data_IF_463760315722
#
_entry.id   IF_463760315722
#
_cell.length_a   1.000
_cell.length_b   1.000
_cell.length_c   1.000
_cell.angle_alpha   90.00
_cell.angle_beta   90.00
_cell.angle_gamma   90.00
#
_symmetry.space_group_name_H-M   'P 1'
#
loop_
_entity.id
_entity.type
_entity.pdbx_description
1 polymer ?
#
# COMPACT_ATOMS: atom_id res chain seq x y z
N UNK A 1 -42.44 45.51 -73.48
CA UNK A 1 -41.42 44.72 -72.84
C UNK A 1 -42.20 43.65 -71.58
N UNK A 2 -41.86 42.50 -71.68
CA UNK A 2 -41.77 41.64 -70.07
C UNK A 2 -40.32 41.03 -69.43
N UNK A 3 -40.90 41.20 -68.39
CA UNK A 3 -40.05 41.00 -67.12
C UNK A 3 -39.40 39.55 -67.08
N UNK A 4 -38.25 39.26 -67.08
CA UNK A 4 -37.50 37.91 -67.03
C UNK A 4 -38.60 37.03 -65.33
N UNK A 5 -38.75 35.85 -65.72
CA UNK A 5 -39.30 35.20 -64.45
C UNK A 5 -38.01 34.35 -63.70
N UNK A 6 -38.58 34.21 -62.71
CA UNK A 6 -37.57 34.34 -61.28
C UNK A 6 -37.30 32.64 -61.46
N UNK A 7 -35.63 32.39 -60.73
CA UNK A 7 -35.67 31.01 -60.93
C UNK A 7 -35.72 31.02 -59.33
N UNK A 8 -36.09 30.59 -58.97
CA UNK A 8 -35.74 29.56 -57.25
C UNK A 8 -34.60 29.29 -57.04
N UNK A 9 -33.92 30.21 -56.18
CA UNK A 9 -32.53 29.75 -55.39
C UNK A 9 -32.62 28.66 -54.16
N UNK A 10 -31.81 27.27 -54.84
CA UNK A 10 -31.79 26.05 -53.58
C UNK A 10 -31.12 26.95 -52.03
N UNK A 11 -30.63 25.76 -51.68
CA UNK A 11 -30.24 26.35 -50.14
C UNK A 11 -28.69 24.75 -50.48
N UNK A 12 -27.81 25.44 -49.55
CA UNK A 12 -26.81 24.37 -49.27
C UNK A 12 -26.28 24.47 -47.93
N UNK A 13 -26.36 23.28 -47.01
CA UNK A 13 -26.07 23.28 -45.82
C UNK A 13 -24.12 23.06 -45.78
N UNK A 14 -23.89 23.97 -44.76
CA UNK A 14 -22.17 23.52 -44.83
C UNK A 14 -21.94 23.37 -43.27
N UNK A 15 -20.79 22.79 -42.82
CA UNK A 15 -20.53 22.98 -41.27
C UNK A 15 -19.34 24.18 -40.88
N UNK A 16 -19.15 24.92 -40.03
CA UNK A 16 -18.51 25.90 -39.53
C UNK A 16 -18.05 25.92 -38.40
N UNK A 17 -16.95 25.04 -38.08
CA UNK A 17 -16.69 24.69 -36.96
C UNK A 17 -16.88 26.01 -35.63
N UNK A 18 -16.25 27.37 -36.69
CA UNK A 18 -16.34 29.12 -36.12
C UNK A 18 -17.36 29.32 -35.29
N UNK A 19 -18.58 29.18 -35.79
CA UNK A 19 -20.11 29.37 -34.82
C UNK A 19 -20.07 29.12 -33.35
N UNK A 20 -20.76 28.78 -32.35
CA UNK A 20 -21.28 28.76 -31.53
C UNK A 20 -21.78 27.62 -31.18
N UNK A 21 -21.62 26.24 -30.53
CA UNK A 21 -22.65 25.47 -30.18
C UNK A 21 -24.22 25.70 -30.53
N UNK A 22 -24.77 24.75 -31.11
CA UNK A 22 -26.11 24.66 -31.34
C UNK A 22 -26.74 25.42 -32.07
N UNK A 23 -25.68 26.77 -32.68
CA UNK A 23 -26.29 27.70 -33.55
C UNK A 23 -26.31 27.80 -35.45
N UNK A 24 -26.51 28.13 -35.65
CA UNK A 24 -26.67 28.63 -37.44
C UNK A 24 -27.04 29.84 -37.83
N UNK A 25 -25.96 30.00 -39.14
CA UNK A 25 -26.22 30.89 -39.85
C UNK A 25 -26.75 31.43 -41.44
N UNK A 26 -28.13 32.20 -41.72
CA UNK A 26 -28.37 32.08 -43.42
C UNK A 26 -27.68 33.26 -43.79
N UNK A 27 -26.51 32.90 -44.93
CA UNK A 27 -26.13 33.85 -45.56
C UNK A 27 -26.65 33.39 -47.01
N UNK A 28 -27.91 34.27 -47.17
CA UNK A 28 -28.74 34.81 -48.42
C UNK A 28 -28.11 34.57 -49.67
N UNK A 29 -28.64 33.76 -50.42
CA UNK A 29 -28.29 33.72 -51.73
C UNK A 29 -29.26 34.51 -52.87
N UNK A 30 -29.55 34.51 -54.17
CA UNK A 30 -30.40 35.76 -54.84
C UNK A 30 -31.18 34.74 -55.82
N UNK A 31 -32.34 34.86 -56.11
CA UNK A 31 -32.78 34.35 -57.50
C UNK A 31 -32.18 34.54 -58.54
N UNK A 32 -32.25 33.38 -59.69
CA UNK A 32 -31.82 33.60 -60.67
C UNK A 32 -33.37 34.10 -61.71
N UNK A 33 -32.82 34.68 -62.83
CA UNK A 33 -33.77 35.44 -64.27
C UNK A 33 -33.60 34.39 -65.07
N UNK A 34 -34.60 34.15 -65.90
CA UNK A 34 -34.82 33.27 -67.34
C UNK A 34 -35.90 33.92 -68.37
N UNK A 35 -35.62 34.12 -69.61
CA UNK A 35 -36.25 34.56 -70.56
C UNK A 35 -37.29 33.83 -70.62
N UNK A 36 -38.62 34.35 -69.90
CA UNK A 36 -39.95 33.39 -70.17
C UNK A 36 -40.27 32.62 -71.47
N UNK A 37 -40.31 33.49 -72.41
CA UNK A 37 -40.50 32.86 -73.73
C UNK A 37 -39.85 31.43 -74.33
N UNK A 38 -38.68 31.89 -74.34
CA UNK A 38 -37.28 30.97 -74.84
C UNK A 38 -36.33 30.15 -73.72
N UNK A 39 -36.61 30.61 -72.63
CA UNK A 39 -36.62 29.60 -71.49
C UNK A 39 -35.26 29.89 -71.36
N UNK A 40 -34.23 30.32 -71.57
CA UNK A 40 -32.94 30.50 -71.74
C UNK A 40 -32.86 31.90 -70.60
N UNK A 41 -31.22 31.13 -69.38
CA UNK A 41 -31.19 31.64 -68.50
C UNK A 41 -30.48 33.25 -68.60
N UNK A 42 -30.58 34.13 -67.60
CA UNK A 42 -30.27 35.38 -68.13
C UNK A 42 -29.22 35.12 -66.53
N UNK A 43 -29.99 35.33 -65.92
CA UNK A 43 -28.71 34.93 -64.19
C UNK A 43 -28.97 33.83 -63.83
N UNK A 44 -28.19 33.22 -63.44
CA UNK A 44 -27.81 31.97 -62.23
C UNK A 44 -28.39 32.07 -61.20
N UNK A 45 -28.91 31.34 -60.46
CA UNK A 45 -29.62 31.26 -59.21
C UNK A 45 -28.15 31.28 -58.43
N UNK A 46 -28.25 31.71 -57.26
CA UNK A 46 -27.13 31.75 -56.13
C UNK A 46 -27.75 31.33 -54.81
N UNK A 47 -27.55 29.95 -54.47
CA UNK A 47 -27.94 29.23 -53.44
C UNK A 47 -27.85 30.09 -52.08
N UNK A 48 -29.11 30.06 -51.21
CA UNK A 48 -28.50 30.21 -49.74
C UNK A 48 -27.66 29.42 -49.10
N UNK A 49 -26.79 29.83 -48.40
CA UNK A 49 -25.55 29.01 -47.48
C UNK A 49 -26.32 28.81 -45.94
N UNK A 50 -26.52 27.87 -45.76
CA UNK A 50 -26.86 27.22 -44.19
C UNK A 50 -25.59 27.13 -43.21
N UNK A 51 -24.88 28.03 -43.03
CA UNK A 51 -23.99 27.62 -41.51
C UNK A 51 -24.50 26.69 -40.74
N UNK A 52 -24.01 25.60 -40.42
CA UNK A 52 -23.94 25.11 -38.91
C UNK A 52 -22.56 24.82 -38.31
N UNK A 53 -23.06 25.16 -36.97
CA UNK A 53 -21.98 25.61 -35.61
C UNK A 53 -22.26 23.52 -35.66
N UNK A 54 -21.05 23.59 -34.37
CA UNK A 54 -20.78 22.31 -33.66
C UNK A 54 -21.92 21.84 -32.58
N UNK A 55 -22.89 20.46 -32.76
CA UNK A 55 -24.33 20.36 -32.35
C UNK A 55 -23.69 19.45 -30.77
N UNK A 56 -24.53 19.84 -30.17
CA UNK A 56 -24.22 19.08 -28.33
C UNK A 56 -24.92 17.89 -28.70
N UNK A 57 -23.31 16.77 -28.36
CA UNK A 57 -23.20 15.30 -29.32
C UNK A 57 -24.08 14.08 -27.67
N UNK A 58 -24.08 13.54 -27.59
CA UNK A 58 -24.29 12.26 -26.68
C UNK A 58 -23.08 12.22 -25.81
N UNK A 59 -22.96 12.97 -24.51
CA UNK A 59 -21.68 12.97 -23.51
C UNK A 59 -21.27 11.56 -23.73
N UNK A 60 -19.62 10.96 -23.83
CA UNK A 60 -18.98 9.99 -23.32
C UNK A 60 -19.15 9.50 -22.20
N UNK A 61 -19.44 8.09 -22.16
CA UNK A 61 -19.26 7.68 -20.12
C UNK A 61 -18.03 7.00 -19.74
N UNK A 62 -17.34 6.86 -19.82
CA UNK A 62 -16.04 5.71 -18.71
C UNK A 62 -16.12 5.31 -17.37
N UNK A 63 -16.31 4.10 -16.65
CA UNK A 63 -16.65 3.86 -15.80
C UNK A 63 -14.79 3.43 -15.34
N UNK A 64 -14.12 3.98 -14.21
CA UNK A 64 -12.78 3.87 -13.61
C UNK A 64 -13.47 3.02 -12.33
N UNK A 65 -12.14 2.46 -11.88
CA UNK A 65 -12.39 1.51 -10.74
C UNK A 65 -11.24 2.63 -9.43
N UNK A 66 -11.73 2.57 -8.53
CA UNK A 66 -10.71 3.23 -7.14
C UNK A 66 -10.59 2.29 -6.50
N UNK A 67 -9.58 1.88 -6.50
CA UNK A 67 -8.55 0.75 -5.43
C UNK A 67 -9.28 0.99 -4.21
N UNK A 68 -9.21 -0.05 -3.17
CA UNK A 68 -9.28 0.02 -1.70
C UNK A 68 -8.08 0.52 -1.11
N UNK A 69 -7.80 1.13 0.10
CA UNK A 69 -6.51 0.52 0.66
C UNK A 69 -6.15 -0.52 1.76
N UNK A 70 -5.22 -1.02 2.34
CA UNK A 70 -4.55 -2.07 3.34
C UNK A 70 -4.25 -1.15 4.72
N UNK A 71 -5.39 -1.22 5.52
CA UNK A 71 -5.11 -0.98 6.66
C UNK A 71 -5.02 -2.28 7.85
N UNK A 72 -3.67 -1.89 8.59
CA UNK A 72 -3.41 -3.04 9.36
C UNK A 72 -3.89 -2.74 10.90
N UNK A 73 -4.13 -3.54 11.40
CA UNK A 73 -4.61 -3.13 12.90
C UNK A 73 -4.16 -4.76 13.85
N UNK A 74 -3.44 -4.24 15.06
CA UNK A 74 -2.88 -4.05 16.15
C UNK A 74 -4.00 -5.33 17.15
N UNK A 75 -4.21 -6.87 16.86
CA UNK A 75 -4.63 -7.62 17.87
C UNK A 75 -3.76 -8.46 19.05
N UNK A 76 -3.88 -7.75 20.43
CA UNK A 76 -3.15 -8.48 21.27
C UNK A 76 -3.65 -10.26 21.80
N UNK A 77 -5.19 -10.41 21.07
CA UNK A 77 -5.68 -12.05 21.15
C UNK A 77 -4.58 -13.09 19.95
N UNK A 78 -4.55 -12.18 18.95
CA UNK A 78 -3.42 -13.08 18.26
C UNK A 78 -2.08 -13.68 18.62
N UNK A 79 -2.06 -14.68 17.81
CA UNK A 79 -0.84 -15.62 18.22
C UNK A 79 0.43 -14.65 17.53
N UNK A 80 1.74 -14.89 18.38
CA UNK A 80 2.74 -13.36 18.13
C UNK A 80 3.16 -13.87 16.55
N UNK A 81 3.08 -13.35 15.51
CA UNK A 81 3.15 -13.64 14.09
C UNK A 81 2.43 -14.03 13.19
N UNK A 82 1.16 -14.44 13.73
CA UNK A 82 -0.57 -14.60 12.96
C UNK A 82 -0.62 -13.46 12.72
N UNK A 83 -1.29 -13.52 11.18
CA UNK A 83 -2.11 -12.28 10.64
C UNK A 83 -3.48 -12.86 10.34
N UNK A 84 -4.93 -12.11 10.39
CA UNK A 84 -5.82 -12.79 9.94
C UNK A 84 -6.41 -11.46 9.16
N UNK A 85 -7.13 -11.80 8.12
CA UNK A 85 -8.35 -10.82 7.40
C UNK A 85 -9.06 -10.41 8.27
N UNK A 86 -9.69 -9.49 8.75
CA UNK A 86 -10.65 -8.79 9.89
C UNK A 86 -11.74 -8.29 8.52
N UNK A 87 -11.59 -7.89 7.21
CA UNK A 87 -12.32 -7.55 6.70
C UNK A 87 -11.42 -7.36 5.13
N UNK A 88 -12.87 -7.92 4.06
CA UNK A 88 -12.15 -7.90 2.62
C UNK A 88 -12.23 -6.96 2.12
N UNK A 89 -11.32 -6.09 1.49
CA UNK A 89 -11.66 -4.69 0.72
C UNK A 89 -12.48 -5.24 -0.40
N UNK A 90 -13.21 -3.93 -0.76
CA UNK A 90 -13.73 -3.94 -2.31
C UNK A 90 -13.33 -2.85 -2.86
N UNK A 91 -13.09 -2.52 -4.22
CA UNK A 91 -12.26 -1.74 -4.49
C UNK A 91 -14.26 -0.88 -5.18
N UNK A 92 -14.26 0.53 -5.09
CA UNK A 92 -15.16 1.35 -5.72
C UNK A 92 -15.17 1.63 -7.42
N UNK A 93 -16.12 2.23 -7.38
CA UNK A 93 -16.32 3.55 -9.02
C UNK A 93 -16.22 4.59 -8.80
N UNK A 94 -16.30 4.83 -10.00
CA UNK A 94 -16.50 6.66 -10.84
C UNK A 94 -16.94 6.04 -12.26
N UNK A 95 -17.92 7.25 -11.91
CA UNK A 95 -18.37 7.72 -13.77
C UNK A 95 -17.70 8.72 -14.11
N UNK A 96 -16.62 9.31 -14.97
CA UNK A 96 -16.59 10.23 -16.13
C UNK A 96 -17.37 10.35 -17.14
N UNK A 97 -18.14 11.40 -17.00
CA UNK A 97 -18.68 12.12 -17.87
C UNK A 97 -18.49 12.98 -19.33
N UNK A 98 -17.61 12.64 -20.45
CA UNK A 98 -17.33 14.12 -21.04
C UNK A 98 -18.41 14.25 -22.07
N UNK A 99 -18.56 15.63 -22.20
CA UNK A 99 -19.41 16.31 -22.83
C UNK A 99 -18.41 16.40 -24.25
N UNK A 100 -19.60 16.12 -25.59
CA UNK A 100 -18.68 16.24 -26.89
C UNK A 100 -19.68 17.03 -27.75
N UNK A 101 -19.26 17.44 -28.84
CA UNK A 101 -19.80 17.98 -29.57
C UNK A 101 -19.28 17.60 -31.11
N UNK A 102 -20.57 17.56 -31.78
CA UNK A 102 -20.50 16.61 -32.92
C UNK A 102 -20.57 17.76 -34.05
N UNK A 103 -20.15 17.75 -35.69
CA UNK A 103 -20.64 18.45 -36.45
C UNK A 103 -22.41 17.52 -37.00
N UNK A 104 -23.03 18.90 -37.30
CA UNK A 104 -24.31 18.17 -37.51
C UNK A 104 -24.41 17.39 -38.36
N UNK A 105 -23.65 17.80 -39.65
CA UNK A 105 -23.83 16.94 -40.87
C UNK A 105 -23.66 15.83 -41.12
N UNK A 106 -22.74 15.15 -40.54
CA UNK A 106 -21.33 14.05 -40.17
C UNK A 106 -21.77 13.00 -39.41
N UNK A 107 -22.54 13.62 -38.16
CA UNK A 107 -22.35 13.04 -36.78
C UNK A 107 -20.65 13.22 -36.10
N UNK A 108 -19.75 13.39 -36.78
CA UNK A 108 -18.42 12.88 -36.79
C UNK A 108 -18.23 14.29 -34.90
N UNK A 109 -17.62 13.72 -34.11
CA UNK A 109 -17.12 14.29 -33.21
C UNK A 109 -15.96 15.07 -33.74
N UNK A 110 -16.08 16.61 -32.99
CA UNK A 110 -15.56 17.73 -33.41
C UNK A 110 -14.79 18.45 -32.32
N UNK A 111 -15.24 18.36 -30.92
CA UNK A 111 -14.87 18.53 -29.64
C UNK A 111 -15.30 18.38 -28.54
N UNK A 112 -14.63 18.32 -27.10
CA UNK A 112 -14.97 17.80 -26.34
C UNK A 112 -14.85 18.65 -24.86
N UNK A 113 -15.83 18.85 -24.86
CA UNK A 113 -16.36 19.86 -22.52
C UNK A 113 -15.37 19.22 -21.61
N UNK A 114 -15.39 19.89 -20.72
CA UNK A 114 -14.93 19.54 -19.36
C UNK A 114 -15.36 17.84 -18.69
N UNK A 115 -14.62 17.37 -18.50
CA UNK A 115 -15.01 15.83 -18.02
C UNK A 115 -15.66 16.35 -16.58
N UNK A 116 -16.82 15.38 -16.47
CA UNK A 116 -17.03 15.43 -14.87
C UNK A 116 -17.40 14.31 -14.33
N UNK A 117 -16.51 14.56 -12.66
CA UNK A 117 -16.98 12.80 -11.88
C UNK A 117 -17.58 12.51 -11.09
N UNK A 118 -17.82 11.49 -11.15
CA UNK A 118 -18.87 11.04 -9.97
C UNK A 118 -18.69 9.71 -9.48
N UNK A 119 -18.78 9.36 -8.37
CA UNK A 119 -18.60 8.54 -7.30
C UNK A 119 -19.44 7.07 -7.25
N UNK A 120 -19.73 6.65 -7.84
CA UNK A 120 -20.96 5.62 -8.54
C UNK A 120 -20.93 4.47 -7.01
N UNK A 121 -19.82 4.25 -6.46
CA UNK A 121 -19.38 3.13 -5.44
C UNK A 121 -18.22 3.46 -4.44
N UNK A 122 -18.33 3.80 -3.68
CA UNK A 122 -17.22 4.11 -2.66
C UNK A 122 -16.55 2.80 -2.62
N UNK A 123 -15.20 2.60 -2.08
CA UNK A 123 -14.11 1.82 -2.19
C UNK A 123 -14.16 1.27 -0.37
N UNK A 124 -14.31 0.00 0.04
CA UNK A 124 -13.85 -0.32 1.18
C UNK A 124 -12.63 -1.25 1.64
N UNK A 125 -12.33 -0.20 2.64
CA UNK A 125 -10.79 -0.90 2.91
C UNK A 125 -10.64 -2.05 3.32
N UNK A 126 -9.66 -3.19 2.68
CA UNK A 126 -9.50 -3.99 3.38
C UNK A 126 -8.32 -4.06 5.03
N UNK A 127 -9.00 -4.49 5.70
CA UNK A 127 -8.04 -4.54 7.38
C UNK A 127 -7.95 -6.16 7.08
N UNK A 128 -6.12 -5.83 8.34
CA UNK A 128 -5.65 -7.15 8.40
C UNK A 128 -5.47 -6.74 9.72
N UNK A 129 -5.90 -8.03 10.56
CA UNK A 129 -5.37 -7.71 11.82
C UNK A 129 -3.95 -8.59 12.23
N UNK A 130 -3.10 -8.17 13.01
CA UNK A 130 -2.05 -8.77 13.18
C UNK A 130 -1.60 -8.91 14.74
N UNK A 131 -1.08 -10.34 15.08
CA UNK A 131 -0.51 -10.34 16.64
C UNK A 131 0.58 -9.74 17.05
N UNK A 132 1.30 -10.09 18.12
CA UNK A 132 2.49 -9.44 18.78
C UNK A 132 3.74 -9.78 18.04
N UNK A 133 5.25 -9.31 18.25
CA UNK A 133 6.43 -9.76 18.00
C UNK A 133 6.92 -10.04 19.07
N UNK A 134 7.31 -11.50 19.45
CA UNK A 134 8.20 -11.86 20.53
C UNK A 134 9.42 -11.07 20.89
N UNK A 135 9.03 -10.60 22.12
CA UNK A 135 10.57 -10.32 22.62
C UNK A 135 11.52 -11.43 23.58
N UNK A 136 12.89 -11.97 22.93
CA UNK A 136 13.47 -13.22 23.43
C UNK A 136 13.75 -12.61 24.85
N UNK A 137 13.44 -13.53 25.57
CA UNK A 137 14.02 -13.88 27.19
C UNK A 137 15.45 -14.26 27.33
N UNK A 138 16.05 -13.22 27.88
CA UNK A 138 17.34 -13.92 29.05
C UNK A 138 17.51 -14.44 29.71
N UNK A 139 18.86 -14.82 30.50
CA UNK A 139 18.74 -15.93 31.71
C UNK A 139 19.31 -15.32 32.65
N UNK A 140 19.49 -15.50 33.54
CA UNK A 140 19.88 -15.02 35.50
C UNK A 140 20.83 -16.09 35.82
N UNK A 141 21.91 -15.75 35.59
CA UNK A 141 22.57 -17.30 36.92
C UNK A 141 22.43 -16.39 38.31
N UNK A 142 21.96 -17.51 39.00
CA UNK A 142 22.22 -17.23 40.62
C UNK A 142 22.41 -18.67 41.34
N UNK A 143 23.31 -18.57 42.59
CA UNK A 143 24.26 -19.40 43.18
C UNK A 143 22.92 -20.28 44.49
N UNK A 144 22.42 -21.21 44.28
CA UNK A 144 21.12 -22.08 45.32
C UNK A 144 22.35 -22.67 46.24
N UNK A 145 22.88 -22.47 47.87
CA UNK A 145 23.50 -23.15 49.02
C UNK A 145 22.73 -24.41 48.54
N UNK A 146 21.08 -24.58 48.27
CA UNK A 146 20.73 -26.12 48.70
C UNK A 146 20.51 -26.84 47.74
N UNK A 147 20.76 -26.60 46.41
CA UNK A 147 21.35 -27.62 45.39
C UNK A 147 22.20 -28.22 45.97
N UNK A 148 22.03 -29.91 45.28
CA UNK A 148 23.50 -30.98 45.43
C UNK A 148 24.60 -30.46 44.08
N UNK A 149 25.92 -30.58 44.82
CA UNK A 149 27.14 -30.08 44.40
C UNK A 149 26.96 -30.52 43.24
N UNK A 150 27.47 -29.40 42.34
CA UNK A 150 27.69 -29.84 40.54
C UNK A 150 26.11 -29.58 39.88
N UNK A 151 25.39 -29.63 40.22
CA UNK A 151 23.42 -29.62 39.88
C UNK A 151 23.13 -28.26 39.46
N UNK A 152 22.59 -27.81 38.89
CA UNK A 152 21.63 -26.67 38.05
C UNK A 152 20.57 -27.43 37.99
N UNK A 153 19.73 -26.17 38.19
CA UNK A 153 18.09 -26.31 38.37
C UNK A 153 17.81 -24.88 37.10
N UNK A 154 16.86 -25.06 36.48
CA UNK A 154 16.46 -24.27 35.36
C UNK A 154 14.95 -24.17 35.85
N UNK A 155 15.02 -22.25 36.11
CA UNK A 155 13.51 -21.95 36.57
C UNK A 155 13.00 -21.38 35.06
N UNK A 156 12.33 -21.71 34.08
CA UNK A 156 11.58 -21.13 32.95
C UNK A 156 11.01 -19.89 33.17
N UNK A 157 11.62 -18.83 32.43
CA UNK A 157 10.94 -17.48 32.42
C UNK A 157 9.95 -17.58 31.31
N UNK A 158 9.85 -16.33 30.71
CA UNK A 158 8.90 -16.48 29.19
C UNK A 158 9.28 -14.83 28.40
N UNK A 159 9.05 -15.75 27.16
CA UNK A 159 9.27 -14.37 26.28
C UNK A 159 8.58 -13.04 26.14
N UNK A 160 8.71 -11.89 26.10
CA UNK A 160 7.67 -10.36 25.87
C UNK A 160 7.19 -10.36 24.42
N UNK A 161 6.13 -9.71 24.58
CA UNK A 161 5.44 -9.09 23.50
C UNK A 161 5.45 -7.59 23.17
N UNK A 162 5.88 -7.55 21.91
CA UNK A 162 6.00 -6.18 21.04
C UNK A 162 4.91 -5.76 20.04
N UNK A 163 4.53 -4.31 20.15
CA UNK A 163 3.72 -4.47 18.97
C UNK A 163 4.93 -4.34 17.60
N UNK A 164 5.00 -4.80 16.58
CA UNK A 164 5.80 -4.84 15.43
C UNK A 164 6.24 -3.68 15.08
N UNK A 165 4.56 -2.54 14.56
CA UNK A 165 4.41 -1.43 13.75
C UNK A 165 4.78 -0.42 14.76
N UNK A 166 4.97 -0.52 16.16
CA UNK A 166 4.94 0.83 17.00
C UNK A 166 6.31 0.65 17.96
N UNK A 167 6.73 -0.50 17.68
CA UNK A 167 7.56 -0.99 18.65
C UNK A 167 7.35 -1.12 20.20
N UNK A 168 6.15 -0.74 20.73
CA UNK A 168 5.10 -0.88 21.86
C UNK A 168 5.39 -1.97 22.63
N UNK A 169 6.04 -2.53 23.95
CA UNK A 169 6.44 -3.41 24.34
C UNK A 169 4.63 -3.79 25.03
N UNK A 170 4.12 -4.63 25.09
CA UNK A 170 2.77 -5.40 25.17
C UNK A 170 3.14 -5.80 26.63
N UNK A 171 4.07 -6.86 26.35
CA UNK A 171 4.55 -7.93 28.04
C UNK A 171 5.74 -8.14 27.97
N UNK A 172 6.29 -7.84 28.93
CA UNK A 172 7.89 -7.97 29.58
C UNK A 172 7.92 -9.18 29.21
N UNK A 173 9.68 -9.61 28.84
CA UNK A 173 10.29 -10.53 28.99
C UNK A 173 10.51 -11.26 30.15
N UNK A 174 10.31 -12.51 30.83
CA UNK A 174 10.86 -13.16 32.12
C UNK A 174 11.78 -13.85 32.08
N UNK A 175 12.76 -13.46 32.08
CA UNK A 175 14.34 -14.14 31.94
C UNK A 175 14.45 -15.47 32.87
N UNK A 176 15.13 -16.66 32.48
CA UNK A 176 14.88 -17.56 32.59
C UNK A 176 15.91 -17.67 33.87
N UNK A 177 15.71 -17.92 35.12
CA UNK A 177 16.76 -18.24 36.11
C UNK A 177 17.37 -19.76 36.44
N UNK A 178 19.00 -19.65 35.97
CA UNK A 178 19.56 -20.58 36.03
C UNK A 178 20.44 -20.75 37.16
N UNK A 179 19.75 -22.08 38.04
CA UNK A 179 20.53 -21.60 39.70
C UNK A 179 21.35 -23.30 40.15
N UNK A 180 22.42 -22.52 40.46
CA UNK A 180 23.84 -23.22 40.35
C UNK A 180 24.19 -24.32 41.75
N UNK A 181 23.91 -24.69 42.10
CA UNK A 181 24.53 -25.55 43.46
C UNK A 181 25.96 -25.01 43.59
N UNK A 182 27.05 -25.47 45.29
CA UNK A 182 27.87 -25.54 45.06
C UNK A 182 28.70 -26.22 44.26
N UNK A 183 30.28 -26.27 44.19
CA UNK A 183 30.91 -26.24 43.10
C UNK A 183 32.01 -27.23 43.84
N UNK A 184 32.40 -28.16 43.04
CA UNK A 184 33.14 -29.38 43.56
C UNK A 184 34.44 -27.99 43.58
N UNK A 185 35.23 -27.51 44.25
CA UNK A 185 36.71 -27.11 44.73
C UNK A 185 37.80 -27.76 44.38
N UNK A 186 38.94 -27.40 44.10
CA UNK A 186 40.33 -28.08 44.15
C UNK A 186 40.81 -28.93 45.81
N UNK A 187 40.95 -29.58 46.04
CA UNK A 187 41.37 -30.13 47.59
C UNK A 187 42.53 -29.44 48.07
N UNK A 188 42.49 -28.49 48.98
CA UNK A 188 43.46 -28.17 49.64
C UNK A 188 44.43 -29.28 50.46
N UNK A 189 45.74 -28.99 49.70
CA UNK A 189 46.97 -30.22 50.55
C UNK A 189 47.31 -29.21 51.57
N UNK A 190 47.20 -29.77 52.90
CA UNK A 190 48.28 -29.17 53.81
C UNK A 190 49.38 -30.39 54.03
N UNK A 191 50.42 -29.93 53.63
CA UNK A 191 51.63 -31.24 54.31
C UNK A 191 52.49 -30.37 55.62
N UNK A 192 51.60 -31.84 56.28
CA UNK A 192 52.21 -31.51 57.94
C UNK A 192 53.12 -32.55 57.87
N UNK A 193 54.67 -31.81 58.39
CA UNK A 193 55.79 -32.56 58.24
C UNK A 193 55.88 -33.28 59.91
N UNK A 194 55.96 -34.68 59.48
CA UNK A 194 55.90 -35.79 60.52
C UNK A 194 57.78 -35.88 61.23
N UNK A 195 57.40 -35.09 62.46
CA UNK A 195 58.91 -35.26 63.12
C UNK A 195 59.57 -36.67 63.29
N UNK A 196 60.69 -36.86 62.92
CA UNK A 196 61.29 -38.32 63.09
C UNK A 196 61.83 -37.77 64.17
N UNK A 197 61.53 -39.25 64.97
CA UNK A 197 62.17 -39.65 66.40
C UNK A 197 63.81 -40.14 66.41
N UNK A 198 64.42 -39.45 67.04
CA UNK A 198 66.09 -39.98 67.41
C UNK A 198 65.85 -40.70 68.05
N UNK A 199 65.97 -42.26 67.59
CA UNK A 199 66.21 -43.25 68.30
C UNK A 199 67.89 -43.44 69.11
N UNK A 200 67.95 -43.86 69.98
CA UNK A 200 69.54 -44.05 70.35
C UNK A 200 69.66 -45.54 70.51
N UNK A 201 70.63 -45.32 70.09
CA UNK A 201 71.32 -46.82 70.42
C UNK A 201 72.41 -47.50 70.91
N UNK A 202 72.30 -48.00 71.90
CA UNK A 202 73.16 -47.90 73.08
C UNK A 202 74.34 -49.05 72.01
N UNK A 203 75.38 -48.66 71.86
CA UNK A 203 76.53 -49.45 71.56
C UNK A 203 77.92 -49.52 71.99
N UNK A 204 77.81 -51.05 72.72
CA UNK A 204 78.42 -51.24 73.91
C UNK A 204 80.39 -50.72 73.35
N UNK A 205 80.82 -50.83 72.28
CA UNK A 205 81.89 -50.41 71.71
C UNK A 205 82.34 -49.01 72.03
N UNK A 206 81.49 -48.04 71.65
CA UNK A 206 81.81 -46.79 72.17
C UNK A 206 82.34 -46.42 73.85
N UNK A 207 83.09 -45.39 73.42
CA UNK A 207 83.58 -45.12 74.93
C UNK A 207 82.46 -44.65 75.82
N UNK A 208 82.63 -44.49 77.40
CA UNK A 208 81.82 -43.70 78.08
C UNK A 208 81.31 -41.80 77.69
N UNK A 209 80.74 -41.75 77.15
CA UNK A 209 80.27 -40.06 76.29
C UNK A 209 80.36 -39.71 75.20
N UNK A 210 80.83 -40.99 74.07
CA UNK A 210 80.78 -40.86 73.22
C UNK A 210 79.35 -41.05 72.44
N UNK A 211 79.02 -39.84 71.51
CA UNK A 211 77.55 -40.76 70.52
C UNK A 211 78.83 -39.95 69.18
N UNK A 212 77.32 -41.08 67.96
CA UNK A 212 77.75 -40.94 66.66
C UNK A 212 76.71 -41.07 65.65
#
# INVERSE_FOLDING_TARGET
>A
EFGGEKIPQGHKDIFDPNLPTDQTEKVPGKPGIKNPDTGKVIEEPVDDVIKHGPKTGTPETKTVEIPFETKREFNPKLQPGEERVKQEGQPGSKTITTPITVNPLTGEKVGEGQPTEEITKQPVDKIVEFGGEKIPQGHKDIFDPNLPTDQTEKVPGKPGIKNPDTGKVIEEPVDDVIKHGPKTGTPETKTVEIPFETKREFNPKLQPGEER
#
